data_IF_414271141486
#
_entry.id   IF_414271141486
#
_cell.length_a   1.000
_cell.length_b   1.000
_cell.length_c   1.000
_cell.angle_alpha   90.00
_cell.angle_beta   90.00
_cell.angle_gamma   90.00
#
_symmetry.space_group_name_H-M   'P 1'
#
loop_
_entity.id
_entity.type
_entity.pdbx_description
1 polymer ?
#
# COMPACT_ATOMS: atom_id res chain seq x y z
N UNK A 1 -0.82 -16.81 24.17
CA UNK A 1 -0.56 -17.50 23.32
C UNK A 1 -0.05 -17.13 22.01
N UNK A 2 0.86 -17.03 21.05
CA UNK A 2 1.59 -16.37 20.29
C UNK A 2 0.41 -17.06 18.94
N UNK A 3 -0.22 -15.55 18.40
CA UNK A 3 -1.22 -15.69 17.25
C UNK A 3 -0.30 -16.32 15.96
N UNK A 4 -0.96 -17.26 15.46
CA UNK A 4 -0.90 -17.69 14.49
C UNK A 4 -1.13 -16.94 12.90
N UNK A 5 0.59 -17.45 12.08
CA UNK A 5 0.42 -16.63 10.64
C UNK A 5 -0.57 -16.60 10.14
N UNK A 6 -1.95 -17.51 9.83
CA UNK A 6 -3.26 -17.44 9.87
C UNK A 6 -4.12 -16.51 9.89
N UNK A 7 -3.94 -16.17 11.59
CA UNK A 7 -4.92 -15.65 11.83
C UNK A 7 -4.57 -14.12 11.93
N UNK A 8 -2.89 -13.69 11.82
CA UNK A 8 -2.64 -12.89 11.34
C UNK A 8 -2.40 -11.85 10.16
N UNK A 9 -2.53 -13.06 9.12
CA UNK A 9 -3.27 -12.85 7.94
C UNK A 9 -4.80 -12.28 7.81
N UNK A 10 -5.43 -13.09 8.16
CA UNK A 10 -6.47 -12.47 8.40
C UNK A 10 -6.86 -11.16 8.71
N UNK A 11 -6.32 -10.81 10.02
CA UNK A 11 -6.52 -9.44 10.62
C UNK A 11 -5.88 -8.13 9.58
N UNK A 12 -4.67 -8.05 9.14
CA UNK A 12 -3.76 -7.75 8.59
C UNK A 12 -4.39 -7.56 7.10
N UNK A 13 -4.71 -8.49 5.95
CA UNK A 13 -5.73 -8.72 4.68
C UNK A 13 -7.01 -7.93 5.09
N UNK A 14 -7.67 -7.80 5.96
CA UNK A 14 -9.29 -7.30 6.53
C UNK A 14 -8.82 -5.93 6.99
N UNK A 15 -7.88 -5.25 7.57
CA UNK A 15 -7.53 -4.03 7.85
C UNK A 15 -7.01 -3.48 6.39
N UNK A 16 -6.28 -3.92 5.26
CA UNK A 16 -5.74 -3.56 4.22
C UNK A 16 -6.90 -3.10 2.91
N UNK A 17 -8.45 -3.39 3.54
CA UNK A 17 -9.56 -3.33 2.30
C UNK A 17 -10.12 -1.79 2.45
N UNK A 18 -9.56 -1.19 3.39
CA UNK A 18 -9.56 0.28 3.33
C UNK A 18 -8.95 1.22 2.55
N UNK A 19 -7.05 0.43 2.18
CA UNK A 19 -6.96 1.28 1.02
C UNK A 19 -7.47 1.02 -0.42
N UNK A 20 -7.44 2.33 -0.73
CA UNK A 20 -8.09 2.53 -1.94
C UNK A 20 -6.78 1.46 -3.09
N UNK A 21 -7.05 0.38 -3.59
CA UNK A 21 -6.83 0.25 -5.26
C UNK A 21 -7.45 -0.08 -6.35
N UNK A 22 -7.09 0.56 -7.28
CA UNK A 22 -7.59 0.38 -8.87
C UNK A 22 -8.79 -0.96 -8.17
N UNK A 23 -10.21 -0.73 -8.46
CA UNK A 23 -11.15 -1.77 -8.37
C UNK A 23 -11.15 -3.20 -7.14
N UNK A 24 -10.95 -2.77 -5.85
CA UNK A 24 -11.12 -3.74 -4.65
C UNK A 24 -12.49 -4.01 -4.73
N UNK A 25 -12.91 -4.57 -5.56
CA UNK A 25 -14.27 -6.00 -5.60
C UNK A 25 -13.83 -6.96 -4.44
N UNK A 26 -14.28 -7.09 -3.14
CA UNK A 26 -15.14 -7.45 -1.90
C UNK A 26 -15.42 -8.87 -2.89
N UNK A 27 -15.02 -10.07 -3.35
CA UNK A 27 -16.17 -10.66 -3.58
C UNK A 27 -16.29 -11.41 -2.16
N UNK A 28 -18.04 -11.52 -2.79
CA UNK A 28 -18.77 -12.21 -1.07
C UNK A 28 -18.50 -13.79 -0.76
N UNK A 29 -18.34 -13.55 0.49
CA UNK A 29 -18.03 -15.23 1.14
C UNK A 29 -18.82 -16.03 0.57
N UNK A 30 -17.80 -17.41 -0.18
CA UNK A 30 -18.46 -18.51 -0.84
C UNK A 30 -18.01 -19.21 0.33
N UNK A 31 -19.02 -20.23 0.65
CA UNK A 31 -18.30 -21.62 1.40
C UNK A 31 -19.18 -22.80 1.03
N UNK A 32 -18.85 -23.53 0.02
CA UNK A 32 -18.65 -24.68 -0.83
C UNK A 32 -19.14 -25.79 0.61
N UNK A 33 -18.83 -26.34 1.48
CA UNK A 33 -19.59 -26.59 2.85
C UNK A 33 -20.55 -26.48 2.87
N UNK A 34 -21.16 -25.17 3.40
CA UNK A 34 -22.53 -24.74 3.58
C UNK A 34 -23.32 -25.29 2.01
N UNK A 35 -22.97 -24.65 1.08
CA UNK A 35 -23.77 -24.23 0.21
C UNK A 35 -23.74 -25.46 -1.17
N UNK A 36 -22.47 -26.27 -1.29
CA UNK A 36 -22.34 -27.62 -1.91
C UNK A 36 -21.33 -26.83 -3.31
N UNK A 37 -20.66 -27.59 -4.19
CA UNK A 37 -20.00 -27.09 -5.20
C UNK A 37 -18.49 -26.67 -5.22
N UNK A 38 -17.78 -26.38 -5.92
CA UNK A 38 -16.07 -26.15 -5.82
C UNK A 38 -15.57 -24.64 -5.12
N UNK A 39 -14.98 -25.13 -4.34
CA UNK A 39 -14.29 -24.23 -3.92
C UNK A 39 -14.78 -23.43 -2.86
N UNK A 40 -13.99 -22.47 -1.96
CA UNK A 40 -14.46 -21.57 -0.95
C UNK A 40 -13.60 -20.42 -1.01
N UNK A 41 -14.42 -18.97 -0.84
CA UNK A 41 -13.50 -17.86 -0.58
C UNK A 41 -13.90 -17.19 0.82
N UNK A 42 -13.31 -16.29 1.27
CA UNK A 42 -13.65 -15.49 2.25
C UNK A 42 -13.83 -14.03 2.01
N UNK A 43 -12.89 -13.81 0.43
CA UNK A 43 -13.00 -12.82 -0.15
C UNK A 43 -12.07 -11.51 0.33
N UNK A 44 -11.40 -12.05 1.23
CA UNK A 44 -9.91 -11.34 1.49
C UNK A 44 -8.78 -11.29 1.14
N UNK A 45 -7.95 -10.27 0.89
CA UNK A 45 -6.40 -10.41 0.84
C UNK A 45 -5.70 -10.63 -0.63
N UNK A 46 -7.02 -10.70 -1.81
CA UNK A 46 -6.44 -10.34 -3.10
C UNK A 46 -6.98 -9.34 -3.55
N UNK A 47 -6.10 -8.57 -4.07
CA UNK A 47 -7.04 -7.55 -4.97
C UNK A 47 -6.83 -7.40 -6.18
N UNK A 48 -7.37 -6.81 -7.24
CA UNK A 48 -7.15 -6.78 -8.84
C UNK A 48 -6.59 -5.34 -8.79
N UNK A 49 -5.60 -5.41 -9.95
CA UNK A 49 -5.71 -3.78 -10.57
C UNK A 49 -5.60 -3.82 -12.16
N UNK A 50 -6.16 -2.99 -12.66
CA UNK A 50 -6.24 -3.05 -14.11
C UNK A 50 -5.06 -1.99 -14.88
N UNK A 51 -4.00 -3.29 -16.08
CA UNK A 51 -3.02 -2.61 -16.78
C UNK A 51 -3.82 -1.73 -17.77
N UNK A 52 -2.86 -1.28 -18.53
CA UNK A 52 -3.75 -0.06 -19.03
C UNK A 52 -3.99 -0.72 -20.82
N UNK A 53 -3.11 -1.98 -20.97
CA UNK A 53 -4.13 -2.85 -21.94
C UNK A 53 -5.54 -3.63 -21.60
N UNK A 54 -5.92 -3.56 -20.44
CA UNK A 54 -6.95 -4.14 -19.85
C UNK A 54 -6.74 -5.82 -19.43
N UNK A 55 -5.69 -6.08 -19.17
CA UNK A 55 -5.55 -6.78 -18.06
C UNK A 55 -5.46 -6.54 -16.76
N UNK A 56 -6.08 -8.05 -16.05
CA UNK A 56 -6.07 -7.88 -14.49
C UNK A 56 -5.00 -8.70 -13.48
N UNK A 57 -4.73 -7.41 -12.89
CA UNK A 57 -3.57 -8.03 -12.08
C UNK A 57 -3.82 -8.83 -10.88
N UNK A 58 -3.56 -9.72 -10.30
CA UNK A 58 -4.32 -10.10 -9.12
C UNK A 58 -2.93 -9.50 -7.84
N UNK A 59 -3.29 -9.44 -6.73
CA UNK A 59 -1.99 -8.58 -6.00
C UNK A 59 -2.45 -9.42 -4.63
N UNK A 60 -1.54 -9.33 -3.91
CA UNK A 60 -1.86 -10.13 -2.40
C UNK A 60 -1.76 -8.21 -1.73
N UNK A 61 -2.76 -8.11 -1.11
CA UNK A 61 -3.04 -6.98 -0.14
C UNK A 61 -3.38 -7.07 0.95
N UNK A 62 -2.04 -6.71 1.47
CA UNK A 62 -1.34 -6.68 3.12
C UNK A 62 -1.17 -5.46 3.60
N UNK A 63 -1.35 -5.51 4.91
CA UNK A 63 -0.89 -4.70 5.91
C UNK A 63 0.53 -5.26 6.43
N UNK A 64 1.49 -4.27 7.00
CA UNK A 64 3.14 -5.06 7.46
C UNK A 64 2.78 -5.01 8.63
N UNK A 65 1.92 -4.38 9.11
CA UNK A 65 1.04 -3.89 10.75
C UNK A 65 0.11 -2.79 10.21
N UNK A 66 -1.41 -3.13 11.44
CA UNK A 66 -2.34 -2.34 11.25
C UNK A 66 -1.88 -1.81 13.14
N UNK A 67 -1.07 -1.92 13.54
CA UNK A 67 -0.47 -0.84 14.96
C UNK A 67 -0.38 0.57 14.45
N UNK A 68 -0.41 1.22 15.06
CA UNK A 68 -0.31 2.67 14.63
C UNK A 68 0.11 4.00 15.50
N UNK A 69 0.74 4.49 15.57
CA UNK A 69 0.99 5.82 16.96
C UNK A 69 -0.05 7.06 16.05
N UNK A 70 -0.46 6.78 14.95
CA UNK A 70 -1.61 8.23 15.03
C UNK A 70 -2.47 7.84 14.94
N UNK A 71 -4.03 9.24 15.69
CA UNK A 71 -4.85 8.19 15.56
C UNK A 71 -6.22 9.09 14.74
N UNK A 72 -5.92 9.25 13.27
CA UNK A 72 -6.39 10.04 12.11
C UNK A 72 -7.84 9.50 12.32
N UNK A 73 -8.83 10.16 12.63
CA UNK A 73 -10.41 9.75 12.95
C UNK A 73 -11.20 8.90 12.07
N UNK A 74 -10.65 9.15 11.00
CA UNK A 74 -11.44 8.15 10.06
C UNK A 74 -10.84 6.85 9.59
N UNK A 75 -9.88 6.58 10.43
CA UNK A 75 -8.70 5.46 10.24
C UNK A 75 -9.58 4.37 11.22
N UNK A 76 -9.73 2.89 10.84
CA UNK A 76 -9.92 2.01 11.38
C UNK A 76 -8.96 1.57 12.41
N UNK A 77 -7.66 1.98 11.99
CA UNK A 77 -6.50 1.32 12.54
C UNK A 77 -5.77 2.54 13.41
N UNK A 78 -6.49 3.47 13.71
CA UNK A 78 -5.85 4.68 14.58
C UNK A 78 -5.35 3.97 16.03
N UNK A 79 -4.40 4.74 16.61
CA UNK A 79 -3.88 4.40 18.03
C UNK A 79 -5.17 4.13 18.81
N UNK A 80 -6.41 4.98 18.96
CA UNK A 80 -7.26 4.60 20.16
C UNK A 80 -8.20 3.85 19.86
N UNK A 81 -8.14 3.35 18.47
CA UNK A 81 -9.15 2.12 17.64
C UNK A 81 -9.11 0.88 18.83
N UNK A 82 -9.82 0.05 18.91
CA UNK A 82 -10.23 -1.46 19.56
C UNK A 82 -10.17 -2.12 18.72
N UNK A 83 -9.37 -2.35 17.80
CA UNK A 83 -9.52 -3.71 16.61
C UNK A 83 -8.15 -4.50 16.99
N UNK A 84 -8.45 -5.40 16.67
CA UNK A 84 -7.67 -6.77 16.46
C UNK A 84 -6.45 -6.07 16.12
N UNK A 85 -5.15 -6.22 16.67
CA UNK A 85 -3.97 -6.04 16.15
C UNK A 85 -2.92 -6.71 15.92
N UNK A 86 -2.34 -6.86 14.63
CA UNK A 86 -1.35 -8.09 14.09
C UNK A 86 -0.11 -7.12 13.36
N UNK A 87 0.82 -7.92 13.65
CA UNK A 87 2.19 -7.49 12.54
C UNK A 87 3.27 -8.60 12.06
N UNK A 88 3.57 -8.51 11.14
CA UNK A 88 4.40 -9.26 10.02
C UNK A 88 5.57 -8.49 10.18
N UNK A 89 6.38 -9.70 10.05
CA UNK A 89 7.85 -9.56 9.98
C UNK A 89 8.13 -9.12 8.41
N UNK A 90 9.46 -8.55 8.18
CA UNK A 90 10.09 -8.08 6.77
C UNK A 90 9.70 -9.69 5.91
N UNK A 91 10.21 -10.58 6.61
CA UNK A 91 10.87 -12.00 6.13
C UNK A 91 9.27 -12.92 6.28
N UNK A 92 8.06 -12.98 7.09
CA UNK A 92 7.03 -12.96 6.66
C UNK A 92 6.45 -12.63 6.01
N UNK A 93 6.25 -11.47 5.31
CA UNK A 93 5.56 -11.22 4.30
C UNK A 93 6.31 -11.27 2.84
N UNK A 94 7.92 -11.42 3.00
CA UNK A 94 8.42 -12.00 1.87
C UNK A 94 7.85 -13.01 1.33
N UNK A 95 8.20 -14.38 2.62
CA UNK A 95 7.90 -15.43 2.15
C UNK A 95 6.43 -16.03 1.66
N UNK A 96 5.63 -14.96 2.57
CA UNK A 96 3.94 -15.11 2.18
C UNK A 96 3.81 -14.73 0.39
N UNK A 97 4.45 -13.35 0.46
CA UNK A 97 4.41 -12.82 -1.32
C UNK A 97 5.14 -14.45 -1.98
N UNK A 98 6.33 -15.09 -1.59
CA UNK A 98 6.32 -16.15 -2.54
C UNK A 98 6.10 -17.23 -2.88
N UNK A 99 4.95 -17.56 -1.86
CA UNK A 99 4.45 -19.17 -1.54
C UNK A 99 3.28 -18.63 -2.04
N UNK A 100 2.30 -17.64 -2.50
CA UNK A 100 1.22 -17.06 -2.94
C UNK A 100 1.64 -17.36 -4.81
N UNK A 101 2.80 -16.62 -4.93
CA UNK A 101 3.14 -16.31 -6.23
C UNK A 101 3.76 -17.72 -7.04
N UNK A 102 4.41 -18.42 -5.90
CA UNK A 102 4.60 -19.85 -7.00
C UNK A 102 3.26 -20.69 -6.85
N UNK A 103 2.21 -20.50 -6.69
CA UNK A 103 0.90 -21.20 -6.47
C UNK A 103 0.02 -20.54 -7.38
N UNK A 104 0.65 -19.37 -8.19
CA UNK A 104 -0.39 -19.04 -9.13
C UNK A 104 -1.53 -18.09 -8.75
N UNK A 105 -1.41 -18.02 -7.56
CA UNK A 105 -2.32 -17.25 -6.66
C UNK A 105 -2.69 -15.73 -6.59
N UNK A 106 -1.38 -15.03 -6.96
CA UNK A 106 -1.22 -13.83 -7.17
C UNK A 106 -0.19 -13.35 -8.69
N UNK A 107 0.07 -12.02 -8.70
CA UNK A 107 0.78 -11.85 -9.81
C UNK A 107 1.57 -10.50 -9.05
N UNK A 108 1.54 -10.12 -7.74
CA UNK A 108 1.95 -9.02 -7.03
C UNK A 108 1.40 -8.66 -5.75
N UNK A 109 2.48 -7.40 -5.11
CA UNK A 109 2.17 -7.09 -3.94
C UNK A 109 1.46 -6.16 -3.88
N UNK A 110 0.78 -5.79 -2.84
CA UNK A 110 0.43 -4.24 -2.68
C UNK A 110 0.35 -4.86 -1.03
N UNK A 111 1.55 -3.78 -0.94
CA UNK A 111 1.95 -3.83 0.72
C UNK A 111 1.46 -2.05 1.13
N UNK A 112 0.73 -1.93 2.38
CA UNK A 112 0.92 -1.18 3.57
C UNK A 112 1.04 -0.76 4.67
N UNK A 113 1.02 -0.29 5.56
CA UNK A 113 1.35 -0.25 7.11
C UNK A 113 0.86 0.42 7.58
N UNK A 114 0.24 0.68 9.11
CA UNK A 114 -0.07 1.66 9.85
C UNK A 114 1.60 2.04 10.19
N UNK A 115 1.33 2.87 11.06
CA UNK A 115 3.42 3.69 11.55
C UNK A 115 3.88 3.13 12.79
N UNK A 116 4.30 2.83 13.05
CA UNK A 116 4.93 1.98 14.03
C UNK A 116 6.81 2.67 15.06
N UNK A 117 6.42 3.29 16.25
CA UNK A 117 7.83 3.98 16.49
C UNK A 117 8.19 5.00 15.87
N UNK A 118 7.99 5.21 14.27
CA UNK A 118 8.78 6.28 13.56
C UNK A 118 8.50 6.00 11.86
N UNK A 119 8.37 6.79 11.40
CA UNK A 119 7.59 6.44 9.98
C UNK A 119 8.99 6.27 9.43
N UNK A 120 10.18 6.58 9.35
CA UNK A 120 11.21 6.68 8.98
C UNK A 120 11.63 4.50 9.23
N UNK A 121 11.39 4.57 10.35
CA UNK A 121 11.27 3.04 10.96
C UNK A 121 10.30 2.15 9.89
N UNK A 122 9.56 2.69 10.28
CA UNK A 122 8.31 2.06 9.18
C UNK A 122 8.96 1.61 7.87
N UNK A 123 8.89 2.70 7.25
CA UNK A 123 9.58 2.80 5.86
C UNK A 123 10.51 2.18 5.47
N UNK A 124 11.54 2.08 6.63
CA UNK A 124 12.70 1.00 5.94
C UNK A 124 12.54 -0.32 6.27
N UNK A 125 11.27 -0.58 6.99
CA UNK A 125 10.68 -1.86 6.83
C UNK A 125 10.33 -2.34 5.46
N UNK A 126 9.22 -1.56 5.13
CA UNK A 126 8.75 -1.58 3.46
C UNK A 126 9.61 -1.53 2.30
N UNK A 127 10.52 -0.72 2.70
CA UNK A 127 11.94 -0.91 1.56
C UNK A 127 12.37 -1.96 1.64
N UNK A 128 12.49 -2.66 3.09
CA UNK A 128 13.55 -4.23 3.05
C UNK A 128 12.64 -4.92 2.25
N UNK A 129 11.55 -4.86 2.85
CA UNK A 129 10.73 -6.40 2.06
C UNK A 129 11.01 -6.46 0.12
N UNK A 130 10.66 -5.24 -0.13
CA UNK A 130 10.65 -4.88 -1.51
C UNK A 130 11.88 -5.32 -2.10
N UNK A 131 13.27 -4.68 -1.32
CA UNK A 131 14.48 -4.93 -1.50
C UNK A 131 15.52 -6.32 -1.39
N UNK A 132 14.52 -7.16 -0.76
CA UNK A 132 14.63 -8.28 -0.34
C UNK A 132 13.61 -9.21 -1.79
N UNK A 133 12.50 -9.06 -1.88
CA UNK A 133 11.85 -9.96 -3.47
C UNK A 133 13.11 -9.78 -4.62
N UNK A 134 13.48 -8.30 -4.34
CA UNK A 134 13.94 -8.13 -5.96
C UNK A 134 15.33 -8.34 -5.95
N UNK A 135 16.03 -8.21 -4.70
CA UNK A 135 17.83 -8.45 -5.37
C UNK A 135 18.11 -9.94 -4.30
N UNK A 136 17.14 -10.77 -3.15
CA UNK A 136 17.33 -11.62 -2.71
C UNK A 136 16.50 -12.83 -3.31
N UNK A 137 15.67 -12.31 -3.93
CA UNK A 137 15.02 -13.71 -4.70
C UNK A 137 14.61 -13.69 -6.11
N UNK A 138 15.25 -12.30 -6.71
CA UNK A 138 14.92 -12.11 -8.20
C UNK A 138 13.29 -12.14 -8.56
N UNK A 139 12.48 -11.54 -7.20
CA UNK A 139 11.28 -11.42 -7.72
C UNK A 139 10.96 -10.21 -9.05
N UNK A 140 10.11 -11.24 -9.90
CA UNK A 140 9.72 -10.00 -11.44
C UNK A 140 8.11 -9.62 -11.57
N UNK A 141 7.55 -10.45 -10.28
CA UNK A 141 5.83 -9.56 -9.84
C UNK A 141 6.18 -8.26 -9.34
N UNK A 142 4.79 -7.76 -10.08
CA UNK A 142 4.33 -6.25 -9.71
C UNK A 142 4.62 -6.19 -7.82
N UNK A 143 4.96 -5.14 -7.64
CA UNK A 143 5.11 -4.31 -6.51
C UNK A 143 4.83 -2.97 -6.29
N UNK A 144 3.71 -2.88 -5.27
CA UNK A 144 3.00 -1.68 -4.94
C UNK A 144 3.29 -1.47 -3.58
N UNK A 145 4.09 -0.15 -3.20
CA UNK A 145 4.27 0.51 -2.14
C UNK A 145 3.44 1.43 -1.80
N UNK A 146 2.63 1.36 -0.53
CA UNK A 146 1.96 2.94 0.22
C UNK A 146 3.14 3.42 0.59
N UNK A 147 3.69 4.75 0.36
CA UNK A 147 5.10 4.99 1.17
C UNK A 147 4.45 5.99 2.66
N UNK A 148 5.09 6.17 3.26
CA UNK A 148 5.20 7.08 4.33
C UNK A 148 5.08 8.73 4.34
N UNK A 149 4.57 9.27 3.78
CA UNK A 149 4.96 10.97 3.39
C UNK A 149 5.82 11.42 4.08
N UNK A 150 5.98 11.17 5.78
CA UNK A 150 6.98 11.96 6.94
C UNK A 150 8.16 11.44 7.00
N UNK A 151 8.33 10.21 5.72
CA UNK A 151 9.54 9.40 6.23
C UNK A 151 10.87 10.45 5.41
N UNK A 152 11.95 9.86 5.62
CA UNK A 152 13.33 10.23 5.28
C UNK A 152 13.59 10.45 3.37
N UNK A 153 13.37 11.29 2.63
CA UNK A 153 13.52 11.59 1.11
C UNK A 153 14.15 10.23 0.42
N UNK A 154 15.33 9.84 1.16
CA UNK A 154 15.99 8.87 1.14
C UNK A 154 15.49 7.75 1.47
N UNK A 155 14.63 7.33 1.76
CA UNK A 155 14.19 5.69 2.21
C UNK A 155 13.19 5.87 0.86
N UNK A 156 11.98 6.85 0.43
CA UNK A 156 11.38 6.85 -0.43
C UNK A 156 11.93 7.40 -1.56
N UNK A 157 12.82 7.63 -1.70
CA UNK A 157 13.65 7.44 -2.60
C UNK A 157 13.95 6.00 -3.43
N UNK A 158 14.72 5.22 -2.12
CA UNK A 158 15.10 3.75 -2.51
C UNK A 158 14.01 2.67 -2.79
N UNK A 159 12.50 2.93 -1.88
CA UNK A 159 11.30 2.26 -2.50
C UNK A 159 11.00 2.19 -3.69
N UNK A 160 11.86 3.58 -4.29
CA UNK A 160 11.23 3.50 -5.92
C UNK A 160 11.83 2.69 -6.69
N UNK A 161 12.95 2.65 -6.24
CA UNK A 161 14.55 1.70 -7.09
C UNK A 161 13.54 0.28 -7.49
N UNK A 162 12.88 -0.50 -6.39
CA UNK A 162 12.37 -1.79 -6.07
C UNK A 162 10.85 -1.56 -6.36
N UNK A 163 9.58 -0.72 -6.07
CA UNK A 163 8.62 -1.28 -6.60
C UNK A 163 7.81 -0.70 -7.67
N UNK A 164 7.21 -1.21 -8.06
CA UNK A 164 6.74 -0.89 -9.59
C UNK A 164 6.08 0.53 -9.66
N UNK A 165 5.15 0.59 -8.38
CA UNK A 165 4.30 1.67 -8.24
C UNK A 165 4.69 2.26 -6.94
N UNK A 166 4.59 3.31 -6.53
CA UNK A 166 4.36 4.35 -4.85
C UNK A 166 3.58 4.71 -4.89
N UNK A 167 2.55 4.71 -3.89
CA UNK A 167 1.56 5.69 -3.52
C UNK A 167 1.47 6.71 -2.46
N UNK A 168 1.32 7.75 -1.83
CA UNK A 168 1.55 8.99 -0.79
C UNK A 168 -0.26 9.21 -0.86
N UNK A 169 -1.45 9.14 0.33
CA UNK A 169 -2.64 9.64 0.02
C UNK A 169 -2.53 11.27 0.50
N UNK A 170 -3.21 11.71 -0.19
CA UNK A 170 -3.28 13.07 0.24
C UNK A 170 -4.35 13.55 1.35
N UNK A 171 -5.37 12.17 1.35
CA UNK A 171 -6.23 12.20 2.60
C UNK A 171 -7.42 12.98 2.22
N UNK A 172 -7.41 13.94 2.78
CA UNK A 172 -8.54 15.22 2.85
C UNK A 172 -8.60 16.30 1.76
N UNK A 173 -9.70 16.83 1.08
CA UNK A 173 -9.24 18.03 0.13
C UNK A 173 -8.91 19.33 0.75
N UNK A 174 -8.64 19.64 1.84
CA UNK A 174 -8.32 20.44 2.32
C UNK A 174 -7.63 20.43 3.73
N UNK A 175 -6.55 21.25 3.85
CA UNK A 175 -5.47 21.31 5.03
C UNK A 175 -6.42 21.41 6.32
N UNK A 176 -7.68 22.48 6.47
CA UNK A 176 -8.42 22.40 7.53
C UNK A 176 -8.94 20.89 8.01
N UNK A 177 -9.54 20.43 7.13
CA UNK A 177 -10.07 19.16 7.31
C UNK A 177 -9.02 18.18 7.72
N UNK A 178 -7.75 17.99 6.75
CA UNK A 178 -6.64 16.72 7.23
C UNK A 178 -6.16 17.50 8.97
N UNK A 179 -6.44 18.81 9.52
CA UNK A 179 -5.54 19.50 10.58
C UNK A 179 -6.70 18.74 11.63
N UNK A 180 -8.27 19.06 11.32
CA UNK A 180 -9.11 18.35 12.05
C UNK A 180 -8.72 16.65 12.66
N UNK A 181 -9.06 16.22 11.30
CA UNK A 181 -9.31 14.84 11.23
C UNK A 181 -7.92 14.06 11.41
N UNK A 182 -6.62 14.49 11.02
CA UNK A 182 -5.58 13.60 11.32
C UNK A 182 -4.36 14.54 11.33
N UNK A 183 -4.15 14.84 12.83
CA UNK A 183 -3.54 16.22 13.27
C UNK A 183 -1.98 15.62 13.23
N UNK A 184 -1.99 15.03 12.97
CA UNK A 184 -0.09 14.59 12.84
C UNK A 184 0.19 14.32 11.53
N UNK A 185 -0.72 14.28 10.62
CA UNK A 185 -0.34 14.38 9.02
C UNK A 185 -0.19 15.51 8.94
N UNK A 186 1.20 15.99 7.98
CA UNK A 186 1.23 17.71 7.47
C UNK A 186 0.81 17.62 5.47
N UNK A 187 0.39 18.40 5.32
CA UNK A 187 -0.06 18.82 4.06
C UNK A 187 1.20 19.20 3.42
N UNK A 188 1.81 19.46 3.82
CA UNK A 188 3.27 20.04 3.44
C UNK A 188 4.12 19.03 3.09
N UNK A 189 4.49 18.40 3.84
CA UNK A 189 5.33 16.61 3.51
C UNK A 189 4.93 16.28 2.70
N UNK A 190 3.23 16.10 2.50
CA UNK A 190 2.60 15.27 1.79
C UNK A 190 2.53 15.75 0.37
N UNK A 191 2.71 16.73 0.03
CA UNK A 191 2.54 17.33 -1.48
C UNK A 191 4.14 17.26 -1.65
N UNK A 192 5.13 17.50 -0.65
CA UNK A 192 6.41 17.84 -0.93
C UNK A 192 6.80 16.25 -1.25
N UNK A 193 6.62 15.18 -0.64
CA UNK A 193 7.21 13.58 -1.09
C UNK A 193 6.37 13.34 -2.54
N UNK A 194 5.18 13.66 -2.85
CA UNK A 194 4.32 13.66 -3.95
C UNK A 194 5.42 14.23 -4.97
N UNK A 195 5.89 15.44 -4.86
CA UNK A 195 6.61 16.03 -5.73
C UNK A 195 8.00 15.34 -6.05
N UNK A 196 8.35 15.15 -5.09
CA UNK A 196 9.66 14.23 -5.21
C UNK A 196 9.67 13.02 -5.64
N UNK A 197 8.42 12.27 -5.82
CA UNK A 197 8.50 11.03 -6.26
C UNK A 197 8.31 11.37 -7.98
N UNK A 198 7.51 12.24 -8.32
CA UNK A 198 7.00 12.57 -9.68
C UNK A 198 8.29 13.16 -10.47
N UNK A 199 8.86 14.00 -9.79
CA UNK A 199 10.20 14.20 -10.63
C UNK A 199 11.23 13.22 -10.78
N UNK A 200 11.41 12.37 -9.68
CA UNK A 200 12.43 10.81 -10.38
C UNK A 200 11.46 10.28 -11.32
N UNK A 201 10.22 9.86 -11.26
CA UNK A 201 10.25 9.27 -12.50
C UNK A 201 9.92 10.15 -13.86
N UNK A 202 9.37 11.46 -13.71
CA UNK A 202 9.74 12.16 -15.24
C UNK A 202 11.29 12.04 -15.57
N UNK A 203 12.43 12.04 -14.69
CA UNK A 203 13.90 11.81 -14.91
C UNK A 203 14.36 10.49 -15.19
N UNK A 204 13.10 9.35 -14.87
CA UNK A 204 13.89 8.30 -14.90
C UNK A 204 13.46 7.96 -16.50
N UNK A 205 12.00 8.84 -16.88
CA UNK A 205 11.53 8.48 -18.46
C UNK A 205 12.12 8.98 -19.62
N UNK A 206 13.33 9.61 -19.34
CA UNK A 206 14.42 9.87 -20.69
C UNK A 206 15.09 8.90 -21.07
N UNK A 207 15.21 8.54 -22.11
CA UNK A 207 15.89 6.84 -22.22
C UNK A 207 17.46 7.53 -23.05
N UNK A 208 18.47 7.78 -21.66
CA UNK A 208 19.66 7.77 -21.84
C UNK A 208 20.45 6.56 -22.26
N UNK A 209 21.41 6.73 -22.36
CA UNK A 209 22.42 5.58 -23.22
C UNK A 209 22.88 4.72 -21.65
N UNK A 210 22.74 5.70 -20.49
CA UNK A 210 23.09 5.01 -19.36
C UNK A 210 22.10 4.48 -19.00
N UNK A 211 20.22 4.92 -18.85
CA UNK A 211 19.51 4.48 -18.28
C UNK A 211 18.67 2.59 -18.41
N UNK A 212 19.57 2.19 -19.83
CA UNK A 212 19.21 1.04 -20.46
C UNK A 212 19.13 0.20 -19.59
N UNK A 213 20.38 -0.07 -18.50
CA UNK A 213 21.03 -0.69 -17.72
C UNK A 213 19.94 -0.52 -16.60
N UNK A 214 19.86 0.41 -16.16
CA UNK A 214 19.34 0.66 -14.85
C UNK A 214 17.86 0.28 -14.42
N UNK A 215 17.52 -0.07 -13.64
CA UNK A 215 16.21 -0.46 -13.18
C UNK A 215 15.49 1.19 -13.05
N UNK A 216 14.50 1.93 -13.90
CA UNK A 216 13.24 2.42 -13.79
C UNK A 216 13.17 2.92 -12.75
N UNK A 217 12.58 4.09 -11.68
CA UNK A 217 12.26 4.62 -10.53
C UNK A 217 10.34 4.40 -10.92
N UNK A 218 10.24 3.44 -10.28
CA UNK A 218 8.48 3.40 -9.94
C UNK A 218 8.07 3.36 -11.55
N UNK A 219 8.44 2.07 -12.51
CA UNK A 219 8.09 2.28 -13.51
C UNK A 219 6.73 2.61 -14.28
N UNK A 220 5.67 2.26 -13.09
CA UNK A 220 3.94 1.40 -13.10
C UNK A 220 3.61 3.69 -12.06
N UNK A 221 4.63 4.62 -12.42
CA UNK A 221 4.02 5.37 -11.49
C UNK A 221 3.44 5.57 -10.11
N UNK A 222 3.24 6.60 -9.68
CA UNK A 222 2.23 7.13 -8.55
C UNK A 222 1.40 6.86 -8.43
N UNK A 223 0.11 6.70 -7.35
CA UNK A 223 -0.91 7.13 -7.56
C UNK A 223 -1.33 7.76 -5.87
N UNK A 224 -2.93 8.54 -5.79
CA UNK A 224 -2.84 8.76 -4.50
C UNK A 224 -4.03 8.32 -3.88
N UNK A 225 -4.82 8.48 -2.77
CA UNK A 225 -6.41 8.37 -2.53
C UNK A 225 -6.63 10.01 -1.71
N UNK A 226 -7.87 10.22 -2.23
CA UNK A 226 -8.95 11.43 -1.03
C UNK A 226 -9.70 10.52 -0.77
N UNK A 227 -10.15 11.08 0.36
CA UNK A 227 -11.45 10.89 1.17
C UNK A 227 -12.59 11.92 1.25
N UNK A 228 -13.61 11.51 0.70
CA UNK A 228 -14.73 13.04 -0.09
C UNK A 228 -16.07 12.55 1.11
N UNK A 229 -16.40 13.96 1.72
CA UNK A 229 -17.55 13.66 2.33
C UNK A 229 -16.67 13.70 4.24
N UNK A 230 -15.93 13.70 4.24
CA UNK A 230 -15.41 13.09 5.97
C UNK A 230 -15.33 14.70 6.38
N UNK A 231 -15.48 15.87 5.58
CA UNK A 231 -15.30 17.14 6.13
C UNK A 231 -16.18 17.48 4.99
N UNK A 232 -16.77 19.29 5.10
CA UNK A 232 -17.77 20.24 5.17
C UNK A 232 -16.31 21.00 3.62
N UNK A 233 -16.72 20.30 2.48
CA UNK A 233 -16.09 20.50 1.17
C UNK A 233 -16.60 20.68 0.14
N UNK A 234 -16.71 21.57 -0.85
CA UNK A 234 -17.07 21.74 -1.97
C UNK A 234 -16.48 20.85 -3.23
N UNK A 235 -17.30 20.56 -4.11
CA UNK A 235 -16.55 19.69 -5.24
C UNK A 235 -15.44 20.63 -6.02
N UNK A 236 -15.63 21.82 -6.17
CA UNK A 236 -14.75 22.37 -6.65
C UNK A 236 -13.06 22.60 -5.46
N UNK A 237 -13.45 22.42 -4.15
CA UNK A 237 -12.17 22.09 -3.54
C UNK A 237 -11.51 20.70 -3.91
N UNK A 238 -12.43 20.02 -3.64
CA UNK A 238 -12.39 18.55 -4.28
C UNK A 238 -11.30 18.51 -5.76
N UNK A 239 -12.13 18.94 -6.40
CA UNK A 239 -11.34 18.75 -8.30
C UNK A 239 -10.20 19.51 -8.29
N UNK A 240 -9.46 20.70 -7.45
CA UNK A 240 -8.99 21.48 -7.15
C UNK A 240 -7.84 20.75 -6.71
N UNK A 241 -7.93 19.94 -5.97
CA UNK A 241 -7.30 18.91 -5.37
C UNK A 241 -6.52 17.83 -6.03
N UNK A 242 -7.60 17.03 -6.74
CA UNK A 242 -7.62 15.85 -7.76
C UNK A 242 -6.22 16.33 -9.14
#
# INVERSE_FOLDING_TARGET
MKMSLKDRLAILSDAAKYDASCASSGGGRRDSAATGGLGSTTGMGICHAYAPDGRCISLLKILLTNFCIYDCAYCINRSSSNVARARFTPEEVVWLTLEFYRRNYIEGLFLSSGIIRSPDHTMAELVRVARELRLTHGFRGYIHLKTIPDAAPELIAEAGLFADRLSINVELPTERGLAELAPEKRPREIRQAMGDIRSRIEEGAEPTLRTRKRRRFAPAGQSTQMIVGACETSDAEILATA
#
